data_IF_480960589089
#
_entry.id   IF_480960589089
#
_cell.length_a   1.000
_cell.length_b   1.000
_cell.length_c   1.000
_cell.angle_alpha   90.00
_cell.angle_beta   90.00
_cell.angle_gamma   90.00
#
_symmetry.space_group_name_H-M   'P 1'
#
loop_
_entity.id
_entity.type
_entity.pdbx_description
1 polymer ?
#
# COMPACT_ATOMS: atom_id res chain seq x y z
N UNK A 1 -16.10 20.80 19.94
CA UNK A 1 -15.65 19.94 20.66
C UNK A 1 -14.97 19.13 19.26
N UNK A 2 -13.10 19.15 19.28
CA UNK A 2 -12.53 18.12 18.30
C UNK A 2 -12.97 16.75 18.23
N UNK A 3 -13.81 15.97 17.15
CA UNK A 3 -13.74 14.58 17.22
C UNK A 3 -12.60 14.47 17.81
N UNK A 4 -12.58 12.89 18.73
CA UNK A 4 -11.32 12.37 19.13
C UNK A 4 -10.73 11.15 18.07
N UNK A 5 -9.84 11.01 17.18
CA UNK A 5 -9.69 10.99 16.25
C UNK A 5 -8.97 9.44 16.32
N UNK A 6 -9.81 8.14 16.00
CA UNK A 6 -8.94 7.23 16.76
C UNK A 6 -7.61 6.95 16.24
N UNK A 7 -7.05 5.84 17.56
CA UNK A 7 -5.86 5.47 17.50
C UNK A 7 -5.25 5.17 16.02
N UNK A 8 -6.08 3.62 15.38
CA UNK A 8 -5.89 3.28 14.57
C UNK A 8 -5.41 4.38 13.37
N UNK A 9 -6.03 4.99 13.37
CA UNK A 9 -5.64 6.18 11.95
C UNK A 9 -3.93 6.79 11.97
N UNK A 10 -3.37 6.73 13.34
CA UNK A 10 -1.74 6.78 13.20
C UNK A 10 -0.91 5.44 13.34
N UNK A 11 -1.77 4.29 13.20
CA UNK A 11 -0.79 3.07 13.32
C UNK A 11 0.41 2.95 12.41
N UNK A 12 1.25 2.45 12.87
CA UNK A 12 2.40 1.87 11.92
C UNK A 12 2.05 0.83 11.14
N UNK A 13 3.24 0.01 10.18
CA UNK A 13 2.78 -1.35 9.68
C UNK A 13 2.80 -2.30 10.68
N UNK A 14 3.76 -1.61 11.66
CA UNK A 14 3.92 -3.21 12.77
C UNK A 14 3.13 -2.67 13.73
N UNK A 15 2.42 -2.22 14.25
CA UNK A 15 1.06 -1.82 14.94
C UNK A 15 0.24 -2.30 14.28
N UNK A 16 -0.15 -2.40 13.26
CA UNK A 16 -1.53 -3.28 12.11
C UNK A 16 -1.20 -4.73 12.55
N UNK A 17 0.39 -4.83 12.20
CA UNK A 17 0.79 -6.62 12.10
C UNK A 17 0.68 -6.86 13.22
N UNK A 18 1.09 -6.48 14.72
CA UNK A 18 0.92 -6.63 16.16
C UNK A 18 -0.66 -6.92 16.50
N UNK A 19 -1.45 -5.97 15.84
CA UNK A 19 -2.86 -6.07 16.07
C UNK A 19 -3.65 -7.08 15.50
N UNK A 20 -3.42 -7.28 13.64
CA UNK A 20 -3.80 -8.66 13.44
C UNK A 20 -3.67 -9.85 13.95
N UNK A 21 -2.21 -9.96 14.74
CA UNK A 21 -1.74 -11.19 15.28
C UNK A 21 -2.77 -11.55 16.74
N UNK A 22 -2.51 -10.34 17.24
CA UNK A 22 -3.40 -10.21 19.09
C UNK A 22 -4.82 -10.63 18.06
N UNK A 23 -5.36 -10.64 17.26
CA UNK A 23 -6.80 -11.37 16.62
C UNK A 23 -6.83 -12.45 16.64
N UNK A 24 -5.66 -13.20 16.41
CA UNK A 24 -5.81 -14.35 15.57
C UNK A 24 -5.55 -14.52 14.55
N UNK A 25 -4.66 -13.65 13.33
CA UNK A 25 -4.81 -14.25 12.07
C UNK A 25 -3.38 -13.96 12.03
N UNK A 26 -2.27 -14.31 12.35
CA UNK A 26 -1.29 -14.15 11.92
C UNK A 26 -0.91 -14.80 10.20
N UNK A 27 -1.54 -15.75 9.83
CA UNK A 27 -1.63 -15.69 8.13
C UNK A 27 -1.49 -14.63 7.27
N UNK A 28 -2.55 -13.45 8.04
CA UNK A 28 -2.24 -12.36 6.99
C UNK A 28 -1.41 -11.29 6.76
N UNK A 29 0.17 -11.43 7.92
CA UNK A 29 1.23 -11.04 7.98
C UNK A 29 2.19 -11.34 6.38
N UNK A 30 1.58 -12.99 6.86
CA UNK A 30 3.03 -13.49 5.66
C UNK A 30 2.03 -13.41 4.48
N UNK A 31 0.77 -13.62 4.08
CA UNK A 31 0.30 -13.00 2.73
C UNK A 31 0.32 -11.77 2.32
N UNK A 32 0.97 -10.64 3.67
CA UNK A 32 1.19 -9.72 3.37
C UNK A 32 2.61 -9.26 2.85
N UNK A 33 3.51 -9.83 3.26
CA UNK A 33 5.06 -10.20 2.99
C UNK A 33 4.96 -10.79 1.72
N UNK A 34 4.75 -11.63 1.26
CA UNK A 34 4.68 -13.00 0.14
C UNK A 34 4.31 -12.12 -0.64
N UNK A 35 2.93 -11.10 -1.23
CA UNK A 35 2.61 -9.90 -1.99
C UNK A 35 3.68 -8.91 -2.50
N UNK A 36 4.39 -8.07 -1.26
CA UNK A 36 5.57 -7.58 -1.49
C UNK A 36 6.48 -8.06 -2.23
N UNK A 37 7.00 -8.92 -1.52
CA UNK A 37 8.28 -10.11 -2.52
C UNK A 37 7.57 -10.47 -3.69
N UNK A 38 6.64 -10.90 -4.15
CA UNK A 38 6.20 -10.82 -5.45
C UNK A 38 5.80 -9.86 -6.74
N UNK A 39 5.62 -8.69 -5.67
CA UNK A 39 5.44 -7.46 -6.39
C UNK A 39 6.90 -6.22 -6.55
N UNK A 40 7.92 -7.01 -5.61
CA UNK A 40 9.08 -6.26 -5.99
C UNK A 40 9.04 -5.14 -4.79
N UNK A 41 7.67 -4.89 -3.75
CA UNK A 41 7.81 -3.77 -2.94
C UNK A 41 8.74 -3.73 -1.83
N UNK A 42 9.55 -2.77 -1.82
CA UNK A 42 10.28 -3.15 -0.54
C UNK A 42 10.08 -2.32 0.30
N UNK A 43 9.36 -1.11 0.63
CA UNK A 43 8.74 -0.27 1.54
C UNK A 43 7.42 -0.20 1.64
N UNK A 44 6.55 -0.85 2.85
CA UNK A 44 5.20 0.09 3.20
C UNK A 44 5.80 1.18 3.95
N UNK A 45 5.95 2.05 3.19
CA UNK A 45 5.74 3.43 3.79
C UNK A 45 4.38 4.19 3.49
N UNK A 46 3.20 3.82 4.12
CA UNK A 46 1.95 4.79 4.19
C UNK A 46 2.54 6.23 4.67
N UNK A 47 3.90 6.55 5.30
CA UNK A 47 4.25 7.93 5.89
C UNK A 47 5.79 8.35 4.42
N UNK A 48 5.93 7.78 3.72
CA UNK A 48 6.63 8.28 2.48
C UNK A 48 6.57 9.77 2.81
N UNK A 49 7.85 10.68 2.72
CA UNK A 49 7.49 11.62 2.82
C UNK A 49 7.69 12.38 1.17
N UNK A 50 6.73 13.30 0.76
CA UNK A 50 7.25 13.90 -0.41
C UNK A 50 8.45 14.54 -0.61
N UNK A 51 8.75 14.21 -0.22
CA UNK A 51 10.76 14.67 0.00
C UNK A 51 11.27 13.76 -0.50
N UNK A 52 10.58 13.01 -0.33
CA UNK A 52 11.73 11.50 -1.17
C UNK A 52 11.78 11.04 -2.48
N UNK A 53 12.64 10.40 -3.26
CA UNK A 53 12.57 10.22 -4.80
C UNK A 53 11.44 10.39 -5.07
N UNK A 54 11.23 10.22 -6.84
CA UNK A 54 9.48 9.13 -7.23
C UNK A 54 9.86 8.11 -7.17
N UNK A 55 8.29 7.54 -6.65
CA UNK A 55 8.22 6.00 -6.47
C UNK A 55 8.73 5.39 -7.88
N UNK A 56 9.01 3.84 -7.77
CA UNK A 56 9.45 3.38 -9.07
C UNK A 56 7.76 3.22 -9.54
N UNK A 57 7.85 2.07 -11.06
CA UNK A 57 6.94 2.02 -11.53
C UNK A 57 5.22 1.33 -10.58
N UNK A 58 6.13 0.55 -10.26
CA UNK A 58 5.09 -0.44 -9.40
C UNK A 58 4.34 0.49 -8.38
N UNK A 59 5.14 1.01 -7.56
CA UNK A 59 4.62 2.34 -6.59
C UNK A 59 4.00 3.25 -7.05
N UNK A 60 4.03 3.71 -8.70
CA UNK A 60 3.02 4.53 -9.06
C UNK A 60 1.66 4.09 -9.56
N UNK A 61 1.71 2.83 -10.00
CA UNK A 61 0.72 2.23 -10.82
C UNK A 61 0.06 1.67 -9.74
N UNK A 62 0.21 1.15 -7.90
CA UNK A 62 -0.26 0.30 -6.85
C UNK A 62 -0.89 1.89 -6.30
N UNK A 63 -0.80 2.93 -6.47
CA UNK A 63 -1.05 4.20 -6.12
C UNK A 63 -2.31 4.67 -6.55
N UNK A 64 -1.98 4.55 -8.35
CA UNK A 64 -3.31 4.98 -8.89
C UNK A 64 -4.39 3.42 -8.77
N UNK A 65 -3.85 2.38 -8.63
CA UNK A 65 -4.66 0.94 -8.42
C UNK A 65 -5.86 0.87 -7.25
N UNK A 66 -4.87 2.06 -5.89
CA UNK A 66 -5.58 1.86 -4.72
C UNK A 66 -6.77 2.71 -4.30
N UNK A 67 -7.25 3.71 -5.50
CA UNK A 67 -8.36 4.30 -5.85
C UNK A 67 -9.46 3.44 -6.20
N UNK A 68 -10.63 3.53 -5.54
CA UNK A 68 -11.91 2.74 -6.08
C UNK A 68 -12.55 3.34 -7.09
N UNK A 69 -12.45 2.76 -8.32
CA UNK A 69 -13.81 3.25 -9.38
C UNK A 69 -13.41 2.07 -10.38
N UNK A 70 -14.54 2.45 -11.77
CA UNK A 70 -14.78 1.86 -12.51
C UNK A 70 -13.56 1.78 -13.66
N UNK A 71 -12.81 3.23 -13.67
CA UNK A 71 -10.96 3.32 -14.25
C UNK A 71 -10.26 2.95 -13.52
N UNK A 72 -10.03 2.88 -12.12
CA UNK A 72 -9.06 2.28 -11.36
C UNK A 72 -9.25 0.69 -11.55
N UNK A 73 -10.29 0.08 -11.93
CA UNK A 73 -10.46 -1.41 -11.46
C UNK A 73 -10.02 -2.19 -12.53
N UNK A 74 -10.11 -1.16 -13.82
CA UNK A 74 -9.49 -1.74 -15.29
C UNK A 74 -7.89 -0.95 -15.35
N UNK A 75 -7.72 -0.84 -14.42
CA UNK A 75 -5.99 0.09 -14.44
C UNK A 75 -5.01 -1.66 -14.81
N UNK A 76 -4.47 -1.49 -16.03
CA UNK A 76 -3.50 -3.29 -15.87
C UNK A 76 -1.96 -2.67 -16.00
N UNK A 77 -1.15 -2.97 -15.23
CA UNK A 77 0.22 -3.24 -14.92
C UNK A 77 1.28 -2.64 -16.35
N UNK A 78 0.86 -3.41 -17.41
CA UNK A 78 1.37 -3.59 -18.87
C UNK A 78 1.20 -2.44 -19.72
N UNK A 79 -0.29 -1.78 -19.37
CA UNK A 79 -0.97 -0.59 -20.32
C UNK A 79 -0.33 0.29 -19.57
N UNK A 80 -0.57 0.64 -18.26
CA UNK A 80 0.33 1.65 -17.76
C UNK A 80 2.06 2.11 -17.68
N UNK A 81 2.72 1.10 -18.04
CA UNK A 81 4.18 1.43 -18.17
C UNK A 81 4.02 2.02 -19.46
N UNK A 82 3.24 1.83 -20.47
CA UNK A 82 3.09 1.84 -22.06
C UNK A 82 2.41 2.64 -22.18
N UNK A 83 2.02 3.51 -21.53
CA UNK A 83 1.08 4.98 -21.28
C UNK A 83 2.09 5.97 -21.11
N UNK A 84 2.82 5.75 -19.95
CA UNK A 84 3.88 6.56 -19.20
C UNK A 84 5.27 6.50 -19.91
N UNK A 85 5.58 5.49 -21.00
CA UNK A 85 6.81 5.72 -21.90
C UNK A 85 7.65 5.31 -21.02
N UNK A 86 7.69 4.11 -20.09
CA UNK A 86 8.43 3.59 -18.97
C UNK A 86 8.51 2.65 -19.00
#
# INVERSE_FOLDING_TARGET
>A
MEPQVPGCLRWSCRDVGGWIRRKGFPQYEVIAQLVRDLLGVTEPSWNRSISLPRRDNMGLFLEQKSQTGHNHDLLIYNQFIKEQGL
#
